data_IF_168391490296
#
_entry.id   IF_168391490296
#
_cell.length_a   1.000
_cell.length_b   1.000
_cell.length_c   1.000
_cell.angle_alpha   90.00
_cell.angle_beta   90.00
_cell.angle_gamma   90.00
#
_symmetry.space_group_name_H-M   'P 1'
#
loop_
_entity.id
_entity.type
_entity.pdbx_description
1 polymer ?
#
# COMPACT_ATOMS: atom_id res chain seq x y z
N UNK A 1 0.85 5.35 -20.51
CA UNK A 1 -0.67 6.12 -20.00
C UNK A 1 -0.23 7.31 -21.70
N UNK A 2 -1.56 7.13 -21.68
CA UNK A 2 -1.78 8.36 -23.04
C UNK A 2 -1.68 9.66 -22.55
N UNK A 3 -1.18 10.81 -23.44
CA UNK A 3 -0.61 11.86 -22.96
C UNK A 3 -1.74 12.74 -22.73
N UNK A 4 -3.51 12.36 -22.52
CA UNK A 4 -4.63 13.22 -21.80
C UNK A 4 -4.21 12.96 -20.41
N UNK A 5 -4.41 11.52 -20.19
CA UNK A 5 -3.90 11.20 -18.96
C UNK A 5 -3.30 11.64 -17.91
N UNK A 6 -1.84 12.29 -18.80
CA UNK A 6 -1.25 12.63 -17.64
C UNK A 6 -0.99 13.79 -17.58
N UNK A 7 -1.57 15.12 -18.74
CA UNK A 7 -1.89 16.22 -18.77
C UNK A 7 -2.92 15.99 -17.45
N UNK A 8 -3.93 15.38 -17.78
CA UNK A 8 -5.37 15.69 -16.37
C UNK A 8 -5.14 15.32 -14.82
N UNK A 9 -3.94 14.58 -14.93
CA UNK A 9 -3.43 13.96 -13.61
C UNK A 9 -2.49 14.77 -12.90
N UNK A 10 -1.51 15.50 -14.18
CA UNK A 10 -0.35 16.96 -13.62
C UNK A 10 -1.69 18.12 -13.39
N UNK A 11 -2.92 18.57 -13.57
CA UNK A 11 -3.15 19.67 -13.59
C UNK A 11 -4.03 19.26 -12.26
N UNK A 12 -5.06 18.13 -11.90
CA UNK A 12 -5.47 18.04 -10.99
C UNK A 12 -4.95 17.74 -9.71
N UNK A 13 -3.28 16.79 -9.40
CA UNK A 13 -2.32 17.29 -8.45
C UNK A 13 -1.70 18.92 -8.49
N UNK A 14 -1.86 19.60 -9.37
CA UNK A 14 -1.30 21.00 -9.15
C UNK A 14 -2.37 22.23 -8.70
N UNK A 15 -3.45 21.71 -8.96
CA UNK A 15 -4.78 22.59 -8.65
C UNK A 15 -4.69 22.19 -7.03
N UNK A 16 -4.85 21.06 -6.39
CA UNK A 16 -4.63 20.25 -5.46
C UNK A 16 -3.66 20.92 -4.27
N UNK A 17 -2.07 20.80 -4.50
CA UNK A 17 -1.25 21.57 -4.33
C UNK A 17 -1.19 23.13 -3.86
N UNK A 18 -1.54 23.97 -5.15
CA UNK A 18 -1.60 25.26 -4.89
C UNK A 18 -3.23 26.12 -4.47
N UNK A 19 -3.81 24.80 -4.18
CA UNK A 19 -5.36 25.15 -3.36
C UNK A 19 -5.20 25.43 -2.14
N UNK A 20 -6.42 25.82 -1.45
CA UNK A 20 -6.68 25.99 0.30
C UNK A 20 -6.08 24.68 1.44
N UNK A 21 -6.22 24.90 2.43
CA UNK A 21 -5.39 23.62 3.45
C UNK A 21 -5.83 22.39 3.49
N UNK A 22 -7.46 22.26 2.93
CA UNK A 22 -7.86 20.95 2.86
C UNK A 22 -7.46 19.83 1.56
N UNK A 23 -6.98 21.07 -0.13
CA UNK A 23 -6.79 20.68 -0.85
C UNK A 23 -5.47 19.85 -0.69
N UNK A 24 -4.21 20.74 0.08
CA UNK A 24 -3.10 20.74 0.22
C UNK A 24 -3.21 19.18 1.27
N UNK A 25 -4.04 19.29 2.05
CA UNK A 25 -3.89 17.88 2.53
C UNK A 25 -4.25 16.67 2.13
N UNK A 26 -5.45 16.67 1.18
CA UNK A 26 -5.78 16.10 0.15
C UNK A 26 -4.37 15.57 -0.57
N UNK A 27 -3.57 16.62 -1.17
CA UNK A 27 -2.71 16.16 -2.03
C UNK A 27 -1.66 15.33 -1.29
N UNK A 28 -1.06 16.02 0.23
CA UNK A 28 -0.13 14.76 1.38
C UNK A 28 -0.74 13.23 1.48
N UNK A 29 -1.89 13.61 1.79
CA UNK A 29 -2.46 12.23 1.93
C UNK A 29 -2.07 10.97 0.19
N UNK A 30 -2.14 11.62 -0.80
CA UNK A 30 -2.18 10.84 -2.30
C UNK A 30 -0.50 10.85 -2.09
N UNK A 31 0.73 11.65 -2.00
CA UNK A 31 1.58 11.18 -2.08
C UNK A 31 1.87 9.98 -0.88
N UNK A 32 1.67 10.52 0.19
CA UNK A 32 1.59 9.16 1.30
C UNK A 32 0.69 7.98 0.68
N UNK A 33 -0.28 7.50 0.19
CA UNK A 33 -0.85 6.30 -0.49
C UNK A 33 -0.40 6.54 -1.72
N UNK A 34 1.09 6.84 -2.42
CA UNK A 34 1.66 6.51 -3.28
C UNK A 34 2.83 5.79 -2.80
N UNK A 35 3.69 5.82 -1.56
CA UNK A 35 4.60 5.82 -1.00
C UNK A 35 4.40 4.52 -0.60
N UNK A 36 3.08 4.20 0.37
CA UNK A 36 2.86 2.92 0.73
C UNK A 36 2.44 2.12 -0.41
N UNK A 37 1.59 2.19 -1.91
CA UNK A 37 1.92 1.26 -2.90
C UNK A 37 3.31 1.32 -3.51
N UNK A 38 4.27 1.71 -3.49
CA UNK A 38 5.10 1.65 -3.85
C UNK A 38 6.38 0.57 -2.79
N UNK A 39 6.15 0.83 -1.50
CA UNK A 39 6.78 0.10 -0.57
C UNK A 39 5.87 -1.68 -0.78
N UNK A 40 4.62 -1.77 -1.02
CA UNK A 40 3.87 -2.95 -0.97
C UNK A 40 4.34 -3.96 -2.34
N UNK A 41 4.42 -3.07 -3.59
CA UNK A 41 5.38 -3.37 -4.69
C UNK A 41 6.15 -4.33 -4.74
N UNK A 42 7.11 -3.37 -3.87
CA UNK A 42 8.64 -3.72 -3.83
C UNK A 42 8.58 -4.91 -2.75
N UNK A 43 7.92 -5.49 -2.10
CA UNK A 43 7.64 -6.39 -0.97
C UNK A 43 7.13 -8.01 -2.09
N UNK A 44 5.83 -7.14 -2.77
CA UNK A 44 5.99 -8.24 -3.67
C UNK A 44 6.69 -8.89 -4.62
N UNK A 45 7.52 -7.88 -5.37
CA UNK A 45 8.66 -7.89 -5.95
C UNK A 45 9.51 -8.83 -5.28
N UNK A 46 10.09 -8.82 -3.71
CA UNK A 46 10.82 -9.61 -3.46
C UNK A 46 10.32 -10.94 -2.95
N UNK A 47 8.99 -11.26 -3.01
CA UNK A 47 8.08 -12.32 -2.72
C UNK A 47 8.62 -13.00 -3.88
N UNK A 48 7.99 -13.02 -5.09
CA UNK A 48 8.50 -13.29 -6.32
C UNK A 48 9.87 -13.44 -6.74
N UNK A 49 11.07 -12.79 -6.13
CA UNK A 49 11.96 -13.05 -6.08
C UNK A 49 13.01 -14.16 -5.58
N UNK A 50 12.32 -14.04 -4.24
CA UNK A 50 13.05 -14.87 -3.09
C UNK A 50 12.75 -16.44 -3.60
N UNK A 51 13.75 -17.41 -3.75
CA UNK A 51 13.43 -18.76 -3.64
C UNK A 51 13.68 -19.35 -2.27
N UNK A 52 13.02 -20.65 -3.08
CA UNK A 52 12.73 -21.61 -1.81
C UNK A 52 10.34 -21.77 -1.59
N UNK A 53 10.14 -22.41 -0.46
CA UNK A 53 8.47 -22.23 -0.40
C UNK A 53 7.91 -21.22 0.47
N UNK A 54 6.98 -21.29 0.26
CA UNK A 54 5.64 -20.36 0.52
C UNK A 54 6.25 -20.01 2.37
N UNK A 55 6.46 -20.78 3.13
CA UNK A 55 6.82 -20.62 4.43
C UNK A 55 7.97 -19.64 4.54
N UNK A 56 9.60 -19.59 3.49
CA UNK A 56 10.01 -19.11 3.63
C UNK A 56 9.88 -17.28 3.15
N UNK A 57 9.06 -17.98 1.85
CA UNK A 57 8.63 -16.39 1.31
C UNK A 57 7.65 -15.48 2.27
N UNK A 58 7.09 -16.27 2.92
CA UNK A 58 6.39 -15.66 4.43
C UNK A 58 7.40 -14.77 5.02
N UNK A 59 8.56 -15.48 5.58
CA UNK A 59 9.30 -14.85 6.98
C UNK A 59 10.20 -14.16 6.40
N UNK A 60 10.54 -13.78 4.55
CA UNK A 60 11.20 -12.93 4.14
C UNK A 60 10.26 -11.87 3.91
N UNK A 61 8.90 -12.19 3.33
CA UNK A 61 8.16 -10.54 3.81
C UNK A 61 8.20 -10.41 5.06
N UNK A 62 8.09 -10.87 5.83
CA UNK A 62 6.92 -10.59 7.11
C UNK A 62 9.30 -9.89 7.77
N UNK A 63 9.88 -10.61 7.95
CA UNK A 63 11.48 -9.43 7.64
C UNK A 63 11.03 -7.99 7.14
N UNK A 64 10.99 -8.12 5.52
CA UNK A 64 11.28 -6.80 5.00
C UNK A 64 10.41 -5.68 5.43
N UNK A 65 8.88 -6.48 5.50
CA UNK A 65 7.77 -5.34 6.25
C UNK A 65 8.40 -5.32 7.57
N UNK A 66 8.93 -5.06 8.43
CA UNK A 66 9.59 -4.96 9.90
C UNK A 66 10.56 -3.68 9.33
N UNK A 67 11.06 -3.75 8.53
CA UNK A 67 12.12 -2.89 8.13
C UNK A 67 11.48 -1.74 7.84
N UNK A 68 10.77 -1.55 7.28
CA UNK A 68 9.84 -0.71 6.62
C UNK A 68 9.09 0.38 8.05
N UNK A 69 9.78 1.23 8.05
CA UNK A 69 9.65 2.29 8.96
C UNK A 69 8.17 3.53 8.52
N UNK A 70 8.28 3.51 7.61
CA UNK A 70 6.57 4.55 7.24
C UNK A 70 5.48 3.10 7.54
N UNK A 71 5.53 1.94 7.15
CA UNK A 71 4.51 1.27 7.74
C UNK A 71 4.04 1.01 9.18
N UNK A 72 5.03 1.39 10.29
CA UNK A 72 5.09 1.21 11.56
C UNK A 72 4.17 2.31 11.89
N UNK A 73 3.67 2.98 11.16
CA UNK A 73 2.99 4.96 11.93
C UNK A 73 2.80 5.40 10.03
N UNK A 74 1.59 5.12 10.01
CA UNK A 74 0.86 5.63 8.89
C UNK A 74 -0.08 6.60 9.28
N UNK A 75 -0.13 7.56 10.73
CA UNK A 75 -1.02 8.45 10.88
C UNK A 75 -2.14 8.84 10.57
N UNK A 76 -2.93 7.53 10.53
CA UNK A 76 -4.51 8.07 9.98
C UNK A 76 -4.48 7.87 8.66
N UNK A 77 -3.76 7.45 7.91
CA UNK A 77 -3.63 7.18 6.30
C UNK A 77 -4.77 6.97 5.92
N UNK A 78 -5.73 7.20 4.72
CA UNK A 78 -7.04 6.44 3.74
C UNK A 78 -6.43 5.77 3.28
N UNK A 79 -6.91 4.28 3.15
CA UNK A 79 -6.29 3.31 2.43
C UNK A 79 -7.01 3.74 1.06
N UNK A 80 -6.08 3.41 0.04
CA UNK A 80 -6.58 3.16 -1.36
C UNK A 80 -7.77 2.74 -1.67
N UNK A 81 -8.04 1.62 -0.98
CA UNK A 81 -9.21 0.68 -1.43
C UNK A 81 -10.42 0.82 -1.03
N UNK A 82 -10.26 1.39 -0.21
CA UNK A 82 -11.69 2.59 0.69
C UNK A 82 -11.09 3.50 1.43
N UNK A 83 -11.54 4.71 1.30
CA UNK A 83 -10.54 6.01 1.41
C UNK A 83 -11.70 6.60 3.14
N UNK A 84 -12.42 5.65 3.58
CA UNK A 84 -13.44 6.11 5.20
C UNK A 84 -12.59 4.92 5.73
N UNK A 85 -11.46 4.01 5.61
CA UNK A 85 -10.98 3.73 6.23
C UNK A 85 -9.74 4.30 6.99
N UNK A 86 -9.50 4.50 7.83
CA UNK A 86 -7.99 5.37 8.17
C UNK A 86 -7.36 4.16 8.99
N UNK A 87 -5.90 4.03 8.72
CA UNK A 87 -5.10 3.25 8.95
C UNK A 87 -3.98 3.77 10.00
N UNK A 88 -3.69 3.89 10.98
CA UNK A 88 -1.84 3.70 11.94
C UNK A 88 -1.23 2.82 11.65
N UNK A 89 -1.37 1.74 11.05
CA UNK A 89 -0.13 0.89 10.97
C UNK A 89 -0.24 -0.65 9.94
N UNK A 90 0.80 -1.41 9.44
CA UNK A 90 0.84 -2.65 8.54
C UNK A 90 1.11 -3.48 10.43
N UNK A 91 0.28 -4.34 10.32
CA UNK A 91 0.84 -5.55 10.99
C UNK A 91 1.35 -6.67 10.31
N UNK A 92 2.81 -6.34 10.46
CA UNK A 92 4.00 -7.40 9.86
C UNK A 92 3.57 -8.36 9.53
N UNK A 93 3.64 -8.83 11.32
CA UNK A 93 3.68 -10.44 11.61
C UNK A 93 2.73 -11.19 11.24
N UNK A 94 1.77 -10.60 11.21
CA UNK A 94 -0.04 -10.96 10.24
C UNK A 94 0.19 -11.30 8.94
N UNK A 95 1.51 -10.84 8.21
CA UNK A 95 1.19 -11.08 6.45
C UNK A 95 1.47 -12.46 6.56
N UNK A 96 0.83 -12.65 5.38
CA UNK A 96 0.64 -14.51 4.68
C UNK A 96 0.83 -14.35 3.38
N UNK A 97 1.20 -15.47 2.71
CA UNK A 97 0.80 -15.81 0.98
C UNK A 97 -0.76 -16.13 0.70
N UNK A 98 -0.89 -16.35 -0.04
CA UNK A 98 -2.23 -16.98 -0.37
C UNK A 98 -1.36 -18.29 -1.39
N UNK A 99 -1.77 -19.18 -1.32
CA UNK A 99 -1.46 -20.50 -2.24
C UNK A 99 -2.38 -20.11 -3.69
N UNK A 100 -1.42 -19.56 -4.38
CA UNK A 100 -1.56 -19.44 -5.60
C UNK A 100 -0.30 -19.13 -6.53
N UNK A 101 -0.27 -19.06 -7.87
CA UNK A 101 1.02 -18.76 -9.03
C UNK A 101 1.40 -18.00 -8.73
N UNK A 102 1.10 -16.42 -8.44
CA UNK A 102 1.00 -15.33 -8.25
C UNK A 102 1.48 -14.94 -7.07
N UNK A 103 1.37 -15.57 -5.70
CA UNK A 103 1.22 -15.27 -4.53
C UNK A 103 0.78 -14.39 -4.23
N UNK A 104 -0.47 -14.28 -4.27
CA UNK A 104 -0.89 -12.29 -3.35
C UNK A 104 -0.33 -12.63 -1.95
N UNK A 105 -0.33 -11.37 -1.78
CA UNK A 105 -0.39 -10.89 0.04
C UNK A 105 -1.35 -11.22 0.63
N UNK A 106 -1.36 -11.19 2.21
CA UNK A 106 -2.77 -10.87 2.76
C UNK A 106 -2.09 -9.95 3.85
N UNK A 107 -2.45 -8.49 3.86
CA UNK A 107 -1.64 -7.81 4.59
C UNK A 107 -2.82 -7.39 5.81
N UNK A 108 -2.79 -7.49 6.96
CA UNK A 108 -3.69 -6.37 8.10
C UNK A 108 -2.92 -5.28 8.59
N UNK A 109 -3.98 -4.18 8.08
CA UNK A 109 -3.79 -3.10 8.96
C UNK A 109 -4.35 -2.61 10.42
N UNK A 110 -4.02 -2.36 11.70
CA UNK A 110 -4.70 -1.51 12.61
C UNK A 110 -5.33 -0.23 12.15
N UNK A 111 -6.84 0.15 12.07
CA UNK A 111 -7.37 0.94 12.12
C UNK A 111 -7.46 2.14 13.24
N UNK A 112 -7.24 3.43 12.92
CA UNK A 112 -7.71 4.60 13.69
C UNK A 112 -8.44 4.37 14.92
N UNK A 113 -9.65 3.51 14.79
CA UNK A 113 -10.85 2.81 15.68
C UNK A 113 -10.51 1.65 16.75
N UNK A 114 -9.10 1.35 16.56
CA UNK A 114 -8.50 -0.11 16.94
C UNK A 114 -8.91 -1.10 16.35
N UNK A 115 -9.85 -1.51 15.30
CA UNK A 115 -10.27 -2.73 14.57
C UNK A 115 -9.20 -3.01 13.52
N UNK A 116 -8.90 -4.28 13.35
CA UNK A 116 -8.02 -4.48 11.98
C UNK A 116 -9.40 -4.50 10.85
N UNK A 117 -7.90 -3.95 9.63
CA UNK A 117 -8.76 -4.43 7.87
C UNK A 117 -7.90 -5.42 7.47
N UNK A 118 -8.53 -6.29 7.05
CA UNK A 118 -7.73 -7.29 6.05
C UNK A 118 -7.58 -6.68 4.57
N UNK A 119 -6.55 -6.54 4.20
CA UNK A 119 -6.40 -6.59 2.38
C UNK A 119 -5.91 -7.48 1.71
N UNK A 120 -6.25 -7.98 0.33
CA UNK A 120 -5.40 -8.75 -0.45
C UNK A 120 -4.38 -7.11 -1.35
N UNK A 121 -3.15 -7.98 -1.52
CA UNK A 121 -2.28 -7.39 -2.35
C UNK A 121 -1.84 -8.57 -3.18
N UNK A 122 -2.22 -7.91 -4.83
CA UNK A 122 -2.00 -8.57 -6.02
C UNK A 122 -0.77 -7.55 -6.98
N UNK A 123 0.11 -8.51 -7.45
CA UNK A 123 1.29 -7.85 -8.51
C UNK A 123 0.62 -8.79 -10.23
N UNK A 124 1.02 -8.44 -10.92
CA UNK A 124 0.79 -9.44 -12.14
C UNK A 124 -0.66 -9.29 -12.27
N UNK A 125 -1.53 -9.35 -11.83
CA UNK A 125 -3.45 -9.70 -12.66
C UNK A 125 -3.86 -8.41 -12.85
N UNK A 126 -4.05 -7.68 -13.79
CA UNK A 126 -4.95 -6.78 -13.92
C UNK A 126 -6.01 -6.83 -13.60
N UNK A 127 -6.61 -5.86 -12.45
CA UNK A 127 -7.91 -5.71 -11.54
C UNK A 127 -9.01 -4.31 -12.31
N UNK A 128 -8.64 -4.02 -13.36
CA UNK A 128 -9.48 -3.17 -14.07
C UNK A 128 -10.87 -3.90 -14.53
#
# INVERSE_FOLDING_TARGET
MSRMYSYVLSLLISSLRSGGSDLRRRATSIDQQEILIEILVSMAKLVSQESGGRSQKEKALRRALREQRDLLNLCGLPLPVDPTVRVNMLLSDTATLFNSNLMPMKLTFRTEKGDNFVAIFKRGDDLR
#
